data_IF_172387792787
#
_entry.id   IF_172387792787
#
_cell.length_a   1.000
_cell.length_b   1.000
_cell.length_c   1.000
_cell.angle_alpha   90.00
_cell.angle_beta   90.00
_cell.angle_gamma   90.00
#
_symmetry.space_group_name_H-M   'P 1'
#
loop_
_entity.id
_entity.type
_entity.pdbx_description
1 polymer ?
#
# COMPACT_ATOMS: atom_id res chain seq x y z
N UNK A 1 -20.29 -25.46 47.93
CA UNK A 1 -19.07 -25.31 46.52
C UNK A 1 -18.35 -24.47 46.52
N UNK A 2 -17.61 -24.68 47.13
CA UNK A 2 -16.18 -24.02 47.30
C UNK A 2 -15.60 -24.11 45.49
N UNK A 3 -14.91 -23.08 45.20
CA UNK A 3 -13.92 -23.52 44.06
C UNK A 3 -13.21 -22.32 44.26
N UNK A 4 -11.68 -23.01 43.94
CA UNK A 4 -10.72 -22.30 44.53
C UNK A 4 -9.64 -21.39 43.67
N UNK A 5 -9.59 -20.17 44.44
CA UNK A 5 -8.50 -19.36 43.85
C UNK A 5 -7.12 -20.11 43.76
N UNK A 6 -6.13 -20.30 42.68
CA UNK A 6 -5.02 -20.56 42.74
C UNK A 6 -4.17 -19.64 42.20
N UNK A 7 -3.51 -19.08 43.11
CA UNK A 7 -2.57 -18.28 43.05
C UNK A 7 -0.98 -18.84 42.58
N UNK A 8 -0.64 -17.55 41.28
CA UNK A 8 0.46 -18.44 40.22
C UNK A 8 1.57 -17.16 40.86
N UNK A 9 2.47 -18.21 41.45
CA UNK A 9 3.67 -17.81 41.79
C UNK A 9 4.42 -17.64 40.55
N UNK A 10 5.14 -16.01 41.45
CA UNK A 10 6.10 -14.73 40.56
C UNK A 10 7.93 -15.99 40.27
N UNK A 11 7.79 -16.55 39.58
CA UNK A 11 9.13 -17.30 39.18
C UNK A 11 10.18 -16.02 38.81
N UNK A 12 11.07 -15.53 39.49
CA UNK A 12 12.33 -14.60 39.21
C UNK A 12 12.83 -15.07 37.47
N UNK A 13 12.64 -13.68 37.13
CA UNK A 13 13.20 -13.72 35.49
C UNK A 13 14.50 -13.35 35.62
N UNK A 14 15.45 -14.59 35.86
CA UNK A 14 16.97 -14.47 35.61
C UNK A 14 17.90 -13.50 34.44
N UNK A 15 18.25 -13.01 34.53
CA UNK A 15 19.20 -11.74 33.51
C UNK A 15 19.82 -12.77 32.45
N UNK A 16 19.79 -12.47 31.19
CA UNK A 16 20.77 -13.39 30.02
C UNK A 16 22.22 -12.73 30.77
N UNK A 17 23.15 -13.39 30.79
CA UNK A 17 24.39 -13.28 31.03
C UNK A 17 25.18 -12.85 28.86
N UNK A 18 25.12 -11.87 28.90
CA UNK A 18 26.05 -11.53 27.42
C UNK A 18 27.51 -12.47 27.09
N UNK A 19 27.32 -13.05 26.47
CA UNK A 19 28.91 -14.14 26.04
C UNK A 19 29.74 -12.59 25.69
N UNK A 20 30.83 -12.88 26.27
CA UNK A 20 32.50 -12.13 26.09
C UNK A 20 32.78 -12.35 24.12
N UNK A 21 32.71 -11.51 23.34
CA UNK A 21 33.29 -11.72 22.22
C UNK A 21 34.53 -11.84 22.16
N UNK A 22 34.83 -12.69 21.81
CA UNK A 22 37.27 -12.68 21.80
C UNK A 22 37.20 -11.89 20.12
N UNK A 23 38.21 -11.20 21.07
CA UNK A 23 39.26 -10.29 20.13
C UNK A 23 39.32 -10.94 18.90
N UNK A 24 39.33 -10.34 17.51
CA UNK A 24 39.55 -10.85 16.12
C UNK A 24 40.97 -9.86 15.88
N UNK A 25 42.39 -10.81 15.57
CA UNK A 25 43.34 -9.89 15.14
C UNK A 25 43.32 -9.44 14.03
N UNK A 26 43.74 -7.82 13.59
CA UNK A 26 44.08 -7.22 12.60
C UNK A 26 44.72 -7.57 11.36
N UNK A 27 43.81 -7.64 10.56
CA UNK A 27 44.27 -7.89 8.98
C UNK A 27 44.50 -6.37 8.65
N UNK A 28 45.80 -6.58 8.49
CA UNK A 28 46.31 -5.60 7.61
C UNK A 28 45.70 -5.31 6.20
N UNK A 29 45.39 -4.60 5.41
CA UNK A 29 44.70 -3.93 4.31
C UNK A 29 46.07 -3.93 3.68
N UNK A 30 46.87 -4.75 2.86
CA UNK A 30 48.04 -4.58 1.98
C UNK A 30 47.06 -3.91 0.99
N UNK A 31 47.42 -1.85 0.90
CA UNK A 31 46.79 -1.39 -0.09
C UNK A 31 47.55 -1.60 -1.50
N UNK A 32 46.76 -1.95 -2.59
CA UNK A 32 47.57 -1.64 -3.88
C UNK A 32 48.50 -0.13 -4.04
N UNK A 33 50.17 0.06 -4.42
CA UNK A 33 50.90 0.91 -5.28
C UNK A 33 49.51 1.44 -6.34
N UNK A 34 49.79 3.03 -6.16
CA UNK A 34 48.75 3.96 -6.84
C UNK A 34 49.97 3.33 -8.44
N UNK A 35 48.71 2.84 -9.56
CA UNK A 35 49.40 2.88 -10.86
C UNK A 35 49.75 4.29 -11.32
N UNK A 36 50.80 4.12 -11.54
CA UNK A 36 51.70 5.58 -12.38
C UNK A 36 50.53 5.82 -13.74
N UNK A 37 49.22 6.53 -13.82
CA UNK A 37 48.81 6.60 -14.56
C UNK A 37 50.10 7.43 -15.57
N UNK A 38 50.30 7.12 -16.80
CA UNK A 38 51.33 8.20 -17.86
C UNK A 38 50.52 9.57 -18.19
N UNK A 39 51.28 10.36 -17.54
CA UNK A 39 50.90 11.62 -17.51
C UNK A 39 50.96 12.31 -19.17
N UNK A 40 49.94 11.97 -20.15
CA UNK A 40 49.94 13.01 -20.78
C UNK A 40 49.58 14.43 -20.02
N UNK A 41 50.84 15.16 -20.83
CA UNK A 41 50.00 16.98 -20.02
C UNK A 41 49.12 17.20 -20.09
N UNK A 42 47.98 17.27 -19.98
CA UNK A 42 47.17 18.70 -20.46
C UNK A 42 47.18 19.34 -19.96
N UNK A 43 47.83 20.46 -20.96
CA UNK A 43 47.88 22.32 -20.90
C UNK A 43 46.69 22.49 -19.82
N UNK A 44 47.54 23.32 -18.76
CA UNK A 44 46.18 23.92 -17.95
C UNK A 44 44.76 24.91 -18.42
N UNK A 45 45.04 25.26 -20.34
CA UNK A 45 44.79 25.69 -21.20
C UNK A 45 43.76 24.83 -21.25
N UNK A 46 43.62 23.28 -21.79
CA UNK A 46 42.61 22.29 -21.88
C UNK A 46 42.32 22.51 -21.11
N UNK A 47 42.25 21.94 -19.65
CA UNK A 47 41.06 21.88 -18.46
C UNK A 47 40.50 23.14 -18.41
N UNK A 48 41.14 24.30 -18.66
CA UNK A 48 40.27 25.49 -19.06
C UNK A 48 39.15 25.22 -19.78
N UNK A 49 39.12 25.08 -20.91
CA UNK A 49 38.55 25.15 -21.88
C UNK A 49 37.37 23.50 -21.59
N UNK A 50 37.99 22.82 -21.29
CA UNK A 50 36.79 21.63 -21.07
C UNK A 50 35.85 22.22 -20.14
N UNK A 51 36.24 22.91 -18.60
CA UNK A 51 35.24 23.65 -17.57
C UNK A 51 34.56 24.49 -18.14
N UNK A 52 35.30 25.46 -19.63
CA UNK A 52 34.21 26.40 -19.85
C UNK A 52 33.08 25.70 -20.99
N UNK A 53 33.13 24.60 -21.88
CA UNK A 53 32.40 23.95 -22.36
C UNK A 53 31.26 23.18 -21.81
N UNK A 54 31.92 22.76 -20.47
CA UNK A 54 30.73 22.09 -19.10
C UNK A 54 29.86 23.30 -18.47
N UNK A 55 30.55 24.48 -18.76
CA UNK A 55 29.70 25.08 -18.26
C UNK A 55 28.37 25.87 -19.34
N UNK A 56 29.09 26.25 -20.49
CA UNK A 56 27.89 26.54 -22.08
C UNK A 56 27.45 25.56 -21.66
N UNK A 57 27.47 23.96 -21.63
CA UNK A 57 26.41 23.02 -21.84
C UNK A 57 25.14 22.52 -20.56
N UNK A 58 26.10 22.92 -19.36
CA UNK A 58 25.01 23.20 -18.15
C UNK A 58 24.14 24.31 -18.44
N UNK A 59 24.71 25.77 -18.79
CA UNK A 59 23.53 26.61 -19.05
C UNK A 59 22.68 26.50 -20.46
N UNK A 60 23.21 25.49 -21.45
CA UNK A 60 21.93 25.67 -22.24
C UNK A 60 20.89 24.24 -22.34
N UNK A 61 21.25 23.24 -20.81
CA UNK A 61 20.59 22.58 -20.30
C UNK A 61 18.98 22.97 -19.53
N UNK A 62 19.63 24.16 -18.99
CA UNK A 62 19.04 24.85 -17.56
C UNK A 62 18.40 25.66 -18.57
N UNK A 63 18.49 26.56 -19.63
CA UNK A 63 17.58 27.21 -20.73
C UNK A 63 16.77 26.36 -21.59
N UNK A 64 17.03 24.91 -21.65
CA UNK A 64 15.92 23.75 -22.42
C UNK A 64 15.12 23.26 -21.14
N UNK A 65 15.53 23.26 -19.79
CA UNK A 65 14.66 23.44 -18.74
C UNK A 65 14.02 24.35 -18.16
N UNK A 66 14.11 25.17 -18.66
CA UNK A 66 12.66 26.39 -18.20
C UNK A 66 11.81 25.90 -18.61
N UNK A 67 11.28 26.03 -17.25
CA UNK A 67 9.75 25.08 -17.29
C UNK A 67 8.56 26.23 -18.21
N UNK A 68 8.58 25.06 -19.09
CA UNK A 68 7.74 25.85 -20.27
C UNK A 68 6.17 26.47 -19.76
N UNK A 69 5.60 27.71 -20.41
CA UNK A 69 4.25 27.84 -20.03
C UNK A 69 3.38 27.43 -19.75
N UNK A 70 3.15 26.13 -19.62
CA UNK A 70 2.41 25.01 -19.12
C UNK A 70 2.50 25.04 -17.88
N UNK A 71 3.63 24.75 -16.99
CA UNK A 71 4.29 24.54 -16.34
C UNK A 71 3.89 25.95 -14.97
N UNK A 72 4.75 27.12 -15.61
CA UNK A 72 4.21 28.13 -15.42
C UNK A 72 2.58 28.75 -14.57
N UNK A 73 1.42 28.13 -15.61
CA UNK A 73 0.60 27.81 -15.50
C UNK A 73 -0.16 26.66 -14.38
N UNK A 74 0.74 25.64 -14.32
CA UNK A 74 0.05 24.80 -13.29
C UNK A 74 0.39 25.26 -12.23
N UNK A 75 1.43 25.75 -12.34
CA UNK A 75 1.95 26.37 -10.82
C UNK A 75 1.90 27.66 -10.38
N UNK A 76 0.45 28.23 -11.10
CA UNK A 76 -0.14 29.12 -10.92
C UNK A 76 -1.37 29.22 -10.55
N UNK A 77 -1.67 27.83 -10.88
CA UNK A 77 -3.27 27.11 -10.63
C UNK A 77 -3.35 26.28 -8.74
N UNK A 78 -2.35 26.19 -8.14
CA UNK A 78 -1.96 25.43 -7.08
C UNK A 78 -2.22 26.36 -6.07
N UNK A 79 -3.89 26.48 -5.34
CA UNK A 79 -4.75 27.11 -4.65
C UNK A 79 -5.06 26.50 -3.14
N UNK A 80 -4.85 26.65 -2.04
CA UNK A 80 -4.66 25.58 -0.97
C UNK A 80 -5.99 25.64 -1.01
N UNK A 81 -6.50 23.98 -1.19
CA UNK A 81 -8.01 23.14 -1.86
C UNK A 81 -8.09 22.43 -0.74
N UNK A 82 -9.86 22.66 -0.15
CA UNK A 82 -9.71 21.87 0.85
C UNK A 82 -10.21 20.37 0.32
N UNK A 83 -10.07 19.48 1.20
CA UNK A 83 -10.42 18.01 0.88
C UNK A 83 -11.21 17.55 -0.08
N UNK A 84 -12.60 17.83 0.15
CA UNK A 84 -13.57 17.32 -1.21
C UNK A 84 -13.39 17.59 -2.17
N UNK A 85 -12.68 19.16 -2.53
CA UNK A 85 -12.29 19.55 -4.00
C UNK A 85 -11.05 19.11 -4.30
N UNK A 86 -10.24 18.35 -3.67
CA UNK A 86 -8.72 18.33 -4.48
C UNK A 86 -9.22 16.42 -4.63
N UNK A 87 -9.88 15.80 -4.08
CA UNK A 87 -10.11 14.52 -4.38
C UNK A 87 -11.81 14.16 -4.88
N UNK A 88 -12.85 15.62 -5.52
CA UNK A 88 -13.97 15.23 -6.31
C UNK A 88 -14.07 14.05 -6.54
N UNK A 89 -13.17 13.44 -7.75
CA UNK A 89 -13.38 11.94 -8.58
C UNK A 89 -12.93 11.19 -7.93
N UNK A 90 -12.73 10.81 -6.80
CA UNK A 90 -12.41 9.53 -5.86
C UNK A 90 -13.44 9.62 -4.89
N UNK A 91 -13.82 10.90 -4.25
CA UNK A 91 -14.85 10.83 -3.70
C UNK A 91 -16.16 10.47 -4.23
N UNK A 92 -16.74 11.05 -5.84
CA UNK A 92 -17.65 10.61 -6.47
C UNK A 92 -17.73 9.06 -6.64
N UNK A 93 -16.53 8.72 -7.47
CA UNK A 93 -16.74 7.11 -7.20
C UNK A 93 -16.86 6.71 -6.07
N UNK A 94 -15.72 6.54 -4.61
CA UNK A 94 -16.11 6.18 -3.73
C UNK A 94 -17.45 6.17 -3.28
N UNK A 95 -18.28 6.83 -3.44
CA UNK A 95 -19.65 7.25 -3.38
C UNK A 95 -20.75 6.41 -3.96
N UNK A 96 -20.02 6.01 -4.98
CA UNK A 96 -21.17 5.15 -5.80
C UNK A 96 -20.91 4.05 -5.57
N UNK A 97 -19.53 3.98 -5.32
CA UNK A 97 -19.71 2.16 -5.01
C UNK A 97 -20.41 2.19 -3.25
N UNK A 98 -20.16 2.83 -2.28
CA UNK A 98 -20.94 3.44 -1.13
C UNK A 98 -19.72 2.76 -0.35
N UNK A 99 -18.27 3.28 -0.31
CA UNK A 99 -17.43 3.38 0.53
C UNK A 99 -17.27 4.76 0.73
N UNK A 100 -17.98 5.91 0.65
CA UNK A 100 -18.57 7.04 1.62
C UNK A 100 -19.51 7.51 1.14
N UNK A 101 -20.15 7.25 2.64
CA UNK A 101 -21.68 6.96 3.24
C UNK A 101 -22.07 8.42 3.54
N UNK A 102 -20.76 9.37 3.89
CA UNK A 102 -20.86 10.80 4.55
C UNK A 102 -21.34 12.02 3.78
N UNK A 103 -21.95 13.29 4.55
CA UNK A 103 -22.59 13.97 3.88
C UNK A 103 -22.51 15.44 4.29
N UNK A 104 -21.70 16.35 3.75
CA UNK A 104 -21.46 17.61 4.42
C UNK A 104 -22.57 18.29 4.39
N UNK A 105 -22.81 18.72 5.62
CA UNK A 105 -24.25 19.65 5.99
C UNK A 105 -23.80 20.48 7.47
N UNK A 106 -23.82 21.84 6.89
CA UNK A 106 -23.71 22.86 8.12
C UNK A 106 -22.11 22.88 8.87
N UNK A 107 -21.16 22.65 7.96
CA UNK A 107 -20.09 22.95 8.33
C UNK A 107 -19.77 21.49 9.50
N UNK A 108 -20.56 20.37 9.26
CA UNK A 108 -19.83 18.97 9.72
C UNK A 108 -20.23 18.06 8.87
N UNK A 109 -19.72 16.67 8.91
CA UNK A 109 -19.60 15.64 8.02
C UNK A 109 -21.20 14.70 8.81
N UNK A 110 -22.21 14.21 8.48
CA UNK A 110 -23.22 13.54 9.25
C UNK A 110 -23.49 12.37 7.98
N UNK A 111 -23.61 11.22 8.53
CA UNK A 111 -24.31 9.51 8.02
C UNK A 111 -25.47 9.71 7.03
N UNK A 112 -25.48 9.88 5.47
CA UNK A 112 -26.33 9.91 4.72
C UNK A 112 -26.73 8.32 4.03
N UNK A 113 -28.04 7.77 4.94
CA UNK A 113 -28.78 6.80 4.68
C UNK A 113 -28.84 6.22 3.43
N UNK A 114 -29.08 6.86 2.20
CA UNK A 114 -29.60 6.90 1.30
C UNK A 114 -27.66 6.61 0.64
N UNK A 115 -26.92 6.79 0.84
CA UNK A 115 -25.72 6.56 0.61
C UNK A 115 -24.68 5.22 1.27
N UNK A 116 -25.56 4.63 1.82
CA UNK A 116 -25.40 2.95 2.41
C UNK A 116 -25.78 1.76 1.26
N UNK A 117 -27.04 2.33 0.45
CA UNK A 117 -27.63 1.45 -0.48
C UNK A 117 -26.69 0.83 -1.67
N UNK A 118 -25.88 1.52 -1.98
CA UNK A 118 -24.68 0.99 -2.62
C UNK A 118 -23.71 0.27 -2.34
N UNK A 119 -22.86 0.13 -0.89
CA UNK A 119 -22.82 -0.63 -0.13
C UNK A 119 -23.33 -1.62 -0.24
N UNK A 120 -24.62 -1.90 0.59
CA UNK A 120 -25.84 -3.34 0.40
C UNK A 120 -25.80 -3.88 -0.44
N UNK A 121 -26.21 -3.33 -1.95
CA UNK A 121 -26.23 -3.78 -3.30
C UNK A 121 -24.82 -4.48 -3.92
N UNK A 122 -23.68 -3.98 -3.42
CA UNK A 122 -22.37 -4.04 -3.64
C UNK A 122 -21.68 -5.60 -2.68
N UNK A 123 -21.85 -5.65 -1.57
CA UNK A 123 -22.18 -6.55 -0.87
C UNK A 123 -22.88 -7.69 -1.12
N UNK A 124 -24.43 -7.27 -0.98
CA UNK A 124 -25.11 -8.24 -1.49
C UNK A 124 -24.83 -9.19 -2.67
N UNK A 125 -24.54 -8.49 -3.62
CA UNK A 125 -23.72 -8.87 -4.74
C UNK A 125 -22.81 -10.00 -5.26
N UNK A 126 -21.44 -9.13 -4.45
CA UNK A 126 -20.31 -10.14 -3.90
C UNK A 126 -20.92 -11.19 -2.97
N UNK A 127 -21.46 -11.42 -2.42
CA UNK A 127 -21.97 -12.45 -1.45
C UNK A 127 -22.85 -13.68 -2.47
N UNK A 128 -23.49 -13.52 -2.88
CA UNK A 128 -24.75 -14.06 -3.81
C UNK A 128 -22.98 -14.31 -4.40
N UNK A 129 -22.85 -14.38 -5.64
CA UNK A 129 -22.13 -14.52 -6.32
C UNK A 129 -20.92 -15.97 -5.67
N UNK A 130 -20.38 -15.39 -4.72
CA UNK A 130 -19.35 -16.02 -4.26
C UNK A 130 -19.94 -16.93 -3.42
N UNK A 131 -21.13 -17.51 -2.91
CA UNK A 131 -21.86 -18.61 -2.15
C UNK A 131 -22.44 -19.22 -3.61
N UNK A 132 -22.39 -18.87 -4.94
CA UNK A 132 -22.90 -19.42 -5.89
C UNK A 132 -21.58 -19.83 -7.07
N UNK A 133 -20.31 -19.58 -7.06
CA UNK A 133 -19.16 -19.99 -6.79
C UNK A 133 -18.89 -21.10 -5.87
N UNK A 134 -18.99 -20.87 -4.64
CA UNK A 134 -18.81 -22.25 -3.73
C UNK A 134 -19.40 -23.24 -3.75
N UNK A 135 -20.78 -23.23 -4.46
CA UNK A 135 -21.48 -24.83 -4.86
C UNK A 135 -20.76 -24.73 -5.59
N UNK A 136 -21.25 -24.28 -6.75
CA UNK A 136 -20.38 -24.35 -8.26
C UNK A 136 -19.48 -25.31 -7.94
N UNK A 137 -18.35 -25.03 -7.50
CA UNK A 137 -16.92 -26.18 -6.89
C UNK A 137 -17.13 -27.10 -6.66
N UNK A 138 -18.18 -26.78 -5.42
CA UNK A 138 -18.49 -27.98 -4.60
C UNK A 138 -18.93 -29.45 -5.46
N UNK A 139 -20.21 -28.65 -6.10
CA UNK A 139 -20.74 -30.06 -6.96
C UNK A 139 -20.73 -30.08 -8.40
N UNK A 140 -19.84 -29.66 -8.91
CA UNK A 140 -18.82 -29.60 -10.23
C UNK A 140 -17.58 -29.96 -9.92
N UNK A 141 -17.05 -31.44 -10.43
CA UNK A 141 -15.69 -31.82 -10.20
C UNK A 141 -14.90 -31.27 -11.56
N UNK A 142 -13.85 -30.38 -10.80
CA UNK A 142 -13.16 -29.25 -10.97
C UNK A 142 -12.09 -29.39 -11.75
N UNK A 143 -10.93 -29.21 -12.02
CA UNK A 143 -9.83 -29.72 -11.75
C UNK A 143 -8.93 -28.51 -10.74
N UNK A 144 -8.23 -28.89 -10.15
CA UNK A 144 -7.60 -28.09 -8.70
C UNK A 144 -6.61 -26.90 -9.64
N UNK A 145 -6.04 -26.59 -10.56
CA UNK A 145 -5.88 -25.79 -11.14
C UNK A 145 -6.85 -24.60 -11.30
N UNK A 146 -7.87 -24.92 -11.21
CA UNK A 146 -8.82 -23.87 -11.94
C UNK A 146 -9.62 -23.24 -10.60
N UNK A 147 -9.07 -23.98 -9.36
CA UNK A 147 -9.52 -24.25 -7.93
C UNK A 147 -8.45 -22.79 -7.35
N UNK A 148 -7.35 -23.47 -7.59
CA UNK A 148 -6.34 -22.19 -7.30
C UNK A 148 -5.92 -20.89 -8.02
N UNK A 149 -6.16 -20.75 -9.69
CA UNK A 149 -6.56 -19.70 -10.11
C UNK A 149 -7.84 -18.63 -9.70
N UNK A 150 -8.56 -19.44 -9.36
CA UNK A 150 -10.07 -18.49 -9.02
C UNK A 150 -10.46 -18.44 -7.78
N UNK A 151 -8.93 -19.19 -6.68
CA UNK A 151 -9.13 -18.53 -5.28
C UNK A 151 -8.90 -17.21 -5.33
N UNK A 152 -8.37 -16.25 -5.96
CA UNK A 152 -7.85 -14.87 -5.51
C UNK A 152 -9.30 -14.32 -5.78
N UNK A 153 -9.80 -14.56 -6.53
CA UNK A 153 -11.12 -14.09 -7.01
C UNK A 153 -11.81 -14.21 -6.24
N UNK A 154 -12.16 -15.24 -5.42
CA UNK A 154 -13.26 -15.84 -4.00
C UNK A 154 -12.32 -14.41 -2.85
N UNK A 155 -11.23 -14.43 -2.36
CA UNK A 155 -10.68 -13.57 -1.51
C UNK A 155 -11.03 -12.21 -2.25
N UNK A 156 -11.25 -11.53 -2.98
CA UNK A 156 -11.25 -10.02 -3.72
C UNK A 156 -12.62 -10.38 -3.33
N UNK A 157 -13.93 -11.00 -3.73
CA UNK A 157 -15.29 -10.62 -3.30
C UNK A 157 -15.41 -10.55 -1.60
N UNK A 158 -14.28 -11.67 -1.41
CA UNK A 158 -15.04 -11.61 0.58
C UNK A 158 -14.09 -10.35 0.77
N UNK A 159 -13.19 -9.68 0.59
CA UNK A 159 -12.60 -7.97 0.97
C UNK A 159 -13.44 -7.20 0.78
N UNK A 160 -14.11 -7.16 -0.27
CA UNK A 160 -15.23 -6.47 -1.20
C UNK A 160 -16.42 -6.12 0.03
N UNK A 161 -16.87 -7.16 0.67
CA UNK A 161 -18.05 -7.56 1.63
C UNK A 161 -17.64 -6.98 3.02
N UNK A 162 -16.50 -7.41 3.33
CA UNK A 162 -16.02 -6.76 4.59
C UNK A 162 -15.55 -5.25 4.60
N UNK A 163 -14.89 -4.91 3.48
CA UNK A 163 -14.47 -3.81 3.03
C UNK A 163 -16.16 -2.25 3.26
N UNK A 164 -17.28 -2.86 2.56
CA UNK A 164 -18.64 -2.57 2.79
C UNK A 164 -18.98 -2.75 4.29
N UNK A 165 -18.81 -3.71 5.01
CA UNK A 165 -19.12 -3.99 6.44
C UNK A 165 -18.44 -2.77 7.60
N UNK A 166 -17.27 -2.76 6.89
CA UNK A 166 -16.48 -2.06 7.96
C UNK A 166 -16.65 -0.87 7.32
N UNK A 167 -17.05 -0.15 6.21
CA UNK A 167 -17.73 1.46 6.01
C UNK A 167 -18.51 1.73 6.68
N UNK A 168 -19.67 0.49 6.71
CA UNK A 168 -20.62 0.96 7.96
C UNK A 168 -20.88 0.75 9.27
N UNK A 169 -19.75 0.11 9.81
CA UNK A 169 -20.10 -0.19 11.13
C UNK A 169 -18.83 1.25 11.50
N UNK A 170 -18.21 1.61 10.86
CA UNK A 170 -17.37 2.54 11.23
C UNK A 170 -17.59 4.13 10.50
N UNK A 171 -19.18 4.37 10.33
CA UNK A 171 -19.65 5.19 10.09
C UNK A 171 -19.48 6.60 10.46
N UNK A 172 -19.80 6.26 11.72
CA UNK A 172 -19.32 7.64 12.61
C UNK A 172 -18.27 8.10 13.22
N UNK A 173 -17.26 6.79 13.18
CA UNK A 173 -15.58 7.52 13.20
C UNK A 173 -15.26 8.61 11.75
N UNK A 174 -15.58 7.69 10.71
CA UNK A 174 -15.58 8.51 9.10
C UNK A 174 -16.10 9.71 9.12
N UNK A 175 -17.50 9.99 9.76
CA UNK A 175 -17.92 11.31 10.33
C UNK A 175 -17.12 12.64 10.77
N UNK A 176 -16.83 11.95 12.14
CA UNK A 176 -15.42 12.51 12.49
C UNK A 176 -14.37 12.79 12.01
N UNK A 177 -13.98 11.97 11.59
CA UNK A 177 -12.78 11.84 10.66
C UNK A 177 -12.82 12.91 9.89
N UNK A 178 -13.43 12.85 9.06
CA UNK A 178 -13.48 14.11 8.20
C UNK A 178 -13.63 15.25 8.58
N UNK A 179 -14.61 15.87 9.90
CA UNK A 179 -14.76 16.55 10.29
C UNK A 179 -13.58 17.01 10.58
N UNK A 180 -12.41 16.51 11.28
CA UNK A 180 -11.11 16.91 11.62
C UNK A 180 -10.49 17.03 10.31
N UNK A 181 -10.57 16.49 9.30
CA UNK A 181 -9.60 16.37 8.23
C UNK A 181 -10.06 17.77 7.15
N UNK A 182 -11.16 18.52 7.45
CA UNK A 182 -11.90 19.53 6.78
C UNK A 182 -10.56 20.96 7.39
N UNK A 183 -10.17 20.62 8.62
CA UNK A 183 -9.53 22.30 9.45
C UNK A 183 -7.94 21.73 8.07
N UNK A 184 -7.40 20.87 7.63
CA UNK A 184 -6.03 20.59 6.67
C UNK A 184 -6.51 21.00 5.29
N UNK A 185 -5.71 21.92 5.01
CA UNK A 185 -5.53 22.72 3.54
C UNK A 185 -4.48 22.10 2.89
N UNK A 186 -4.54 21.39 1.44
CA UNK A 186 -3.34 20.96 1.01
C UNK A 186 -3.28 21.96 -0.50
N UNK A 187 -1.60 22.23 -0.86
CA UNK A 187 -1.45 22.87 -1.96
C UNK A 187 -1.47 21.53 -3.30
N UNK A 188 -2.46 21.18 -3.61
CA UNK A 188 -2.25 20.27 -5.07
C UNK A 188 -3.39 20.82 -5.85
N UNK A 189 -2.20 20.25 -7.12
CA UNK A 189 -3.65 20.69 -8.65
C UNK A 189 -4.49 19.47 -8.36
N UNK A 190 -5.88 19.92 -8.49
CA UNK A 190 -6.70 18.93 -8.94
C UNK A 190 -6.95 17.59 -10.05
N UNK A 191 -5.98 18.40 -11.18
CA UNK A 191 -5.91 17.60 -12.05
C UNK A 191 -5.02 16.15 -11.88
N UNK A 192 -3.99 16.51 -11.35
CA UNK A 192 -3.42 15.40 -10.73
C UNK A 192 -4.07 13.95 -10.49
N UNK A 193 -4.87 14.15 -9.44
CA UNK A 193 -5.92 13.50 -8.77
C UNK A 193 -6.98 12.36 -9.37
N UNK A 194 -7.64 12.92 -10.45
CA UNK A 194 -8.73 12.95 -11.45
C UNK A 194 -8.44 12.39 -12.76
N UNK A 195 -6.82 12.27 -13.33
CA UNK A 195 -6.00 11.87 -14.24
C UNK A 195 -5.63 10.05 -13.40
N UNK A 196 -5.24 10.12 -11.91
CA UNK A 196 -4.96 8.58 -11.40
C UNK A 196 -5.70 7.94 -11.65
N UNK A 197 -7.28 8.86 -10.98
CA UNK A 197 -8.56 7.91 -10.89
C UNK A 197 -8.79 7.09 -12.74
N UNK A 198 -8.78 7.92 -13.71
CA UNK A 198 -9.00 7.75 -15.12
C UNK A 198 -7.78 6.54 -15.21
N UNK A 199 -6.21 6.87 -15.08
CA UNK A 199 -5.81 5.63 -15.51
C UNK A 199 -5.71 4.35 -14.85
N UNK A 200 -6.35 4.34 -13.60
CA UNK A 200 -6.69 2.93 -12.93
C UNK A 200 -8.16 2.50 -13.43
N UNK A 201 -8.90 3.32 -14.11
CA UNK A 201 -10.32 2.68 -14.45
C UNK A 201 -9.67 2.50 -16.22
N UNK A 202 -9.05 3.06 -16.58
CA UNK A 202 -8.58 2.46 -17.83
C UNK A 202 -7.77 1.10 -17.63
N UNK A 203 -6.72 1.05 -16.99
CA UNK A 203 -5.96 -0.16 -16.70
C UNK A 203 -7.18 -1.22 -16.03
N UNK A 204 -7.88 -1.13 -15.09
CA UNK A 204 -8.88 -2.89 -14.89
C UNK A 204 -9.65 -2.80 -16.22
N UNK A 205 -10.25 -1.88 -17.13
CA UNK A 205 -10.82 -2.24 -18.19
C UNK A 205 -9.94 -3.11 -18.94
N UNK A 206 -8.34 -2.61 -19.23
CA UNK A 206 -7.56 -3.18 -19.98
C UNK A 206 -7.46 -4.87 -19.63
N UNK A 207 -6.94 -5.23 -18.11
CA UNK A 207 -6.73 -5.96 -17.37
C UNK A 207 -8.49 -6.88 -17.65
N UNK A 208 -9.49 -6.40 -17.75
CA UNK A 208 -10.45 -7.25 -17.84
C UNK A 208 -10.54 -7.27 -19.69
N UNK A 209 -9.94 -6.48 -20.55
CA UNK A 209 -10.24 -6.77 -22.13
C UNK A 209 -9.08 -7.91 -22.41
N UNK A 210 -7.95 -7.79 -21.58
CA UNK A 210 -6.95 -9.13 -21.62
C UNK A 210 -7.57 -10.57 -20.93
N UNK A 211 -8.31 -10.20 -19.88
CA UNK A 211 -9.03 -11.58 -19.77
C UNK A 211 -9.76 -12.58 -20.67
N UNK A 212 -10.88 -11.02 -21.64
CA UNK A 212 -11.40 -11.29 -22.12
C UNK A 212 -10.69 -12.20 -23.41
N UNK A 213 -10.01 -11.80 -24.28
CA UNK A 213 -9.70 -11.98 -25.48
C UNK A 213 -8.71 -13.50 -25.04
N UNK A 214 -7.97 -13.81 -23.72
CA UNK A 214 -7.68 -14.91 -23.47
C UNK A 214 -8.49 -16.15 -23.84
N UNK A 215 -9.60 -16.49 -23.18
CA UNK A 215 -10.61 -17.17 -22.72
C UNK A 215 -11.52 -17.32 -23.40
N UNK A 216 -12.03 -18.55 -24.26
CA UNK A 216 -12.49 -18.23 -25.60
C UNK A 216 -14.17 -19.14 -25.58
N UNK A 217 -14.63 -18.81 -23.94
CA UNK A 217 -16.00 -19.43 -23.93
C UNK A 217 -16.83 -18.60 -23.74
N UNK A 218 -18.38 -18.90 -23.79
CA UNK A 218 -19.46 -18.07 -23.44
C UNK A 218 -19.35 -17.76 -21.97
N UNK A 219 -19.38 -18.95 -21.24
CA UNK A 219 -19.49 -18.70 -19.39
C UNK A 219 -18.34 -18.18 -18.93
N UNK A 220 -17.22 -17.67 -19.84
CA UNK A 220 -16.46 -16.58 -19.12
C UNK A 220 -16.31 -15.37 -19.52
N UNK A 221 -17.23 -15.26 -20.51
CA UNK A 221 -17.95 -14.26 -20.96
C UNK A 221 -19.26 -13.51 -19.85
N UNK A 222 -19.85 -14.28 -18.87
CA UNK A 222 -20.03 -13.61 -17.95
C UNK A 222 -19.49 -13.40 -16.45
N UNK A 223 -18.07 -14.45 -16.62
CA UNK A 223 -17.59 -13.57 -15.39
C UNK A 223 -16.47 -12.19 -15.77
N UNK A 224 -17.02 -11.10 -16.89
CA UNK A 224 -16.33 -10.20 -17.57
C UNK A 224 -16.60 -9.39 -16.52
N UNK A 225 -17.63 -9.06 -16.17
CA UNK A 225 -18.03 -7.97 -15.05
C UNK A 225 -17.50 -8.27 -13.59
N UNK A 226 -17.39 -9.56 -13.32
CA UNK A 226 -16.44 -9.92 -11.91
C UNK A 226 -15.25 -9.76 -12.12
N UNK A 227 -14.19 -9.90 -12.92
CA UNK A 227 -13.27 -9.81 -13.02
C UNK A 227 -12.41 -7.91 -13.20
N UNK A 228 -13.80 -7.14 -13.44
CA UNK A 228 -13.90 -6.07 -13.39
C UNK A 228 -13.90 -5.26 -12.09
N UNK A 229 -15.01 -5.83 -11.59
CA UNK A 229 -15.25 -5.43 -10.29
C UNK A 229 -14.39 -5.83 -9.24
N UNK A 230 -13.64 -7.22 -8.90
CA UNK A 230 -12.55 -7.84 -8.14
C UNK A 230 -11.43 -7.05 -8.22
N UNK A 231 -10.98 -6.35 -9.59
CA UNK A 231 -9.90 -5.30 -9.60
C UNK A 231 -10.18 -4.11 -9.22
N UNK A 232 -11.52 -3.38 -9.99
CA UNK A 232 -11.82 -1.95 -9.34
C UNK A 232 -12.09 -1.49 -8.77
N UNK A 233 -12.97 -2.50 -7.26
CA UNK A 233 -13.52 -1.63 -6.60
C UNK A 233 -12.61 -1.84 -5.22
N UNK A 234 -11.60 -2.24 -5.03
CA UNK A 234 -10.13 -2.21 -4.55
C UNK A 234 -9.50 -1.26 -4.72
N UNK A 235 -9.16 -1.09 -5.87
CA UNK A 235 -8.32 0.04 -6.74
C UNK A 235 -9.08 1.45 -6.24
N UNK A 236 -10.22 1.37 -6.00
CA UNK A 236 -10.77 2.58 -5.88
C UNK A 236 -11.13 2.74 -4.17
N UNK A 237 -10.66 1.99 -3.86
CA UNK A 237 -10.97 1.83 -2.18
C UNK A 237 -8.82 2.35 -1.64
N UNK A 238 -8.39 1.86 -2.54
CA UNK A 238 -6.88 1.78 -2.31
C UNK A 238 -6.65 3.64 -2.22
N UNK A 239 -7.04 3.83 -3.65
CA UNK A 239 -7.07 5.91 -3.39
C UNK A 239 -7.73 6.32 -2.70
N UNK A 240 -8.71 5.79 -2.48
CA UNK A 240 -9.31 6.57 -1.49
C UNK A 240 -8.25 6.54 0.66
N UNK A 241 -8.20 5.88 0.51
CA UNK A 241 -7.06 5.46 1.59
C UNK A 241 -5.81 6.15 1.75
N UNK A 242 -5.40 6.37 -0.04
CA UNK A 242 -4.23 6.92 -0.10
C UNK A 242 -4.44 8.88 -0.12
N UNK A 243 -5.47 8.88 -0.94
CA UNK A 243 -5.68 10.39 -0.94
C UNK A 243 -5.95 11.25 0.98
N UNK A 244 -6.50 10.40 1.73
CA UNK A 244 -6.10 10.90 3.27
C UNK A 244 -4.83 10.65 3.37
N UNK A 245 -3.79 9.93 3.42
CA UNK A 245 -2.73 9.69 3.95
C UNK A 245 -1.50 11.16 3.15
N UNK A 246 -2.37 11.45 1.66
CA UNK A 246 -1.44 12.70 1.14
C UNK A 246 -1.79 14.05 2.09
N UNK A 247 -2.80 14.14 2.25
CA UNK A 247 -3.28 15.26 3.18
C UNK A 247 -2.90 15.26 4.63
N UNK A 248 -2.82 14.17 5.47
CA UNK A 248 -2.23 13.93 7.20
C UNK A 248 -0.59 14.68 6.32
N UNK A 249 0.10 13.85 5.54
CA UNK A 249 1.53 14.19 4.74
C UNK A 249 1.79 15.51 5.48
N UNK A 250 1.00 16.75 4.40
CA UNK A 250 1.18 17.51 3.43
C UNK A 250 0.69 18.44 4.94
N UNK A 251 0.08 18.14 5.65
CA UNK A 251 -0.03 18.86 7.36
C UNK A 251 1.18 18.52 8.39
N UNK A 252 1.41 17.65 8.18
CA UNK A 252 3.01 17.34 9.02
C UNK A 252 4.18 18.14 8.92
N UNK A 253 4.06 18.32 6.83
CA UNK A 253 4.96 19.03 6.45
C UNK A 253 4.83 20.63 6.41
N UNK A 254 3.19 20.67 6.77
CA UNK A 254 3.24 22.34 7.00
C UNK A 254 3.42 22.90 7.90
N UNK A 255 3.04 21.84 9.18
CA UNK A 255 3.87 21.90 10.34
C UNK A 255 5.31 22.52 10.66
N UNK A 256 5.75 21.25 10.18
CA UNK A 256 7.16 21.46 10.08
C UNK A 256 7.77 22.60 9.48
N UNK A 257 7.48 23.18 8.40
CA UNK A 257 7.38 24.56 8.21
C UNK A 257 7.43 25.84 8.68
N UNK A 258 6.21 25.63 9.71
CA UNK A 258 5.60 26.63 10.57
C UNK A 258 7.17 26.72 12.16
N UNK A 259 7.18 25.33 12.26
CA UNK A 259 8.21 25.23 13.45
C UNK A 259 9.32 25.97 13.17
N UNK A 260 9.69 26.06 11.56
CA UNK A 260 11.38 25.95 11.16
C UNK A 260 10.98 28.05 11.37
N UNK A 261 10.16 28.40 10.57
CA UNK A 261 9.87 30.05 10.48
C UNK A 261 9.74 30.55 11.09
N UNK A 262 9.44 29.92 12.88
CA UNK A 262 9.22 30.59 14.03
C UNK A 262 10.97 30.94 14.44
N UNK A 263 11.09 32.72 14.32
CA UNK A 263 12.95 33.13 14.68
C UNK A 263 12.41 33.03 16.17
N UNK A 264 11.58 33.13 17.06
CA UNK A 264 11.58 33.31 18.84
C UNK A 264 9.78 32.63 19.64
N UNK A 265 10.16 31.55 20.35
CA UNK A 265 9.19 30.99 20.85
C UNK A 265 9.07 31.53 21.97
N UNK A 266 7.62 31.63 22.25
CA UNK A 266 7.02 32.20 22.88
C UNK A 266 5.60 30.70 23.82
N UNK A 267 5.29 31.17 25.03
CA UNK A 267 4.49 29.61 25.82
C UNK A 267 3.16 29.85 24.26
N UNK A 268 2.91 30.49 23.75
CA UNK A 268 1.90 30.45 22.68
C UNK A 268 1.81 29.95 21.30
N UNK A 269 2.95 30.25 20.75
CA UNK A 269 3.68 29.41 19.75
C UNK A 269 3.88 27.73 19.92
N UNK A 270 4.91 27.38 21.59
CA UNK A 270 4.70 25.93 21.67
C UNK A 270 3.18 25.42 21.73
N UNK A 271 2.17 26.08 22.60
CA UNK A 271 0.92 25.84 22.62
C UNK A 271 0.13 25.48 21.65
N UNK A 272 0.36 26.28 20.41
CA UNK A 272 -0.37 26.42 19.18
C UNK A 272 0.35 25.06 17.89
N UNK A 273 1.79 24.77 18.04
CA UNK A 273 2.31 23.85 17.11
C UNK A 273 1.51 22.42 18.03
N UNK A 274 1.68 22.37 19.70
CA UNK A 274 1.09 21.27 20.35
C UNK A 274 -0.62 20.70 19.53
N UNK A 275 -1.52 22.06 19.82
CA UNK A 275 -2.49 21.72 19.58
C UNK A 275 -2.60 20.97 18.08
N UNK A 276 -1.72 21.64 16.91
CA UNK A 276 -1.87 21.62 15.60
C UNK A 276 -1.29 20.05 15.51
N UNK A 277 -0.16 19.42 16.08
CA UNK A 277 0.19 18.54 16.22
C UNK A 277 -0.97 17.33 16.52
N UNK A 278 -1.21 17.24 17.72
CA UNK A 278 -2.62 16.78 18.29
C UNK A 278 -3.65 16.08 17.36
N UNK A 279 -4.00 17.43 16.72
CA UNK A 279 -4.85 17.39 15.58
C UNK A 279 -4.56 16.40 14.89
N UNK A 280 -3.43 16.65 14.14
CA UNK A 280 -2.82 15.67 13.02
C UNK A 280 -2.96 13.83 13.58
N UNK A 281 -2.36 13.96 14.64
CA UNK A 281 -1.62 12.75 15.54
C UNK A 281 -3.45 12.10 16.16
N UNK A 282 -4.85 12.60 16.37
CA UNK A 282 -5.94 12.41 16.09
C UNK A 282 -6.27 11.88 15.00
N UNK A 283 -6.46 12.61 13.97
CA UNK A 283 -6.62 12.10 12.80
C UNK A 283 -5.96 10.70 12.36
N UNK A 284 -4.51 10.33 12.36
CA UNK A 284 -4.07 9.30 11.81
C UNK A 284 -4.55 8.24 13.05
N UNK A 285 -4.56 8.21 14.45
CA UNK A 285 -5.63 7.21 15.14
C UNK A 285 -6.90 6.86 14.39
N UNK A 286 -8.10 7.77 14.30
CA UNK A 286 -9.20 7.46 13.33
C UNK A 286 -9.18 6.91 12.30
N UNK A 287 -7.88 7.49 11.28
CA UNK A 287 -7.49 6.68 10.08
C UNK A 287 -7.08 5.23 10.27
N UNK A 288 -6.01 5.10 10.91
CA UNK A 288 -5.89 3.45 11.45
C UNK A 288 -7.00 2.72 11.95
N UNK A 289 -7.75 3.42 13.01
CA UNK A 289 -9.26 2.47 13.26
C UNK A 289 -10.19 2.68 11.81
N UNK A 290 -10.43 3.50 10.97
CA UNK A 290 -11.05 2.85 10.03
C UNK A 290 -10.72 2.00 8.82
N UNK A 291 -8.87 1.79 8.58
CA UNK A 291 -8.94 1.49 7.09
C UNK A 291 -7.46 0.40 7.70
N UNK A 292 -7.41 -0.08 8.95
CA UNK A 292 -6.42 -0.72 9.22
C UNK A 292 -6.32 -2.17 8.73
N UNK A 293 -8.08 -2.70 9.00
CA UNK A 293 -8.49 -4.24 8.68
C UNK A 293 -8.30 -4.19 6.97
N UNK A 294 -8.97 -3.05 6.00
CA UNK A 294 -8.80 -3.16 4.62
C UNK A 294 -7.59 -3.50 4.02
N UNK A 295 -6.34 -2.26 4.31
CA UNK A 295 -4.87 -3.10 4.00
C UNK A 295 -4.42 -4.08 4.94
N UNK A 296 -5.24 -4.72 6.05
CA UNK A 296 -4.37 -5.75 6.10
C UNK A 296 -4.82 -7.00 5.31
N UNK A 297 -6.31 -6.72 4.73
CA UNK A 297 -6.65 -7.85 3.56
C UNK A 297 -5.98 -7.77 2.17
N UNK A 298 -5.89 -6.39 1.98
CA UNK A 298 -5.04 -6.22 0.95
C UNK A 298 -3.49 -6.89 0.77
N UNK A 299 -3.20 -7.24 2.00
CA UNK A 299 -1.93 -8.04 1.59
C UNK A 299 -2.40 -9.50 1.65
N UNK A 300 -3.45 -9.93 2.49
CA UNK A 300 -3.36 -11.55 2.21
C UNK A 300 -4.00 -11.81 0.33
N UNK A 301 -4.68 -10.46 -0.08
CA UNK A 301 -4.95 -10.55 -1.56
C UNK A 301 -3.50 -11.08 -2.49
N UNK A 302 -2.52 -10.14 -2.49
CA UNK A 302 -1.27 -10.26 -2.88
C UNK A 302 -0.64 -11.30 -2.44
N UNK A 303 -0.34 -11.99 -1.26
CA UNK A 303 -0.51 -13.56 -1.07
C UNK A 303 -0.90 -14.51 -1.67
N UNK A 304 -2.38 -14.34 -1.86
CA UNK A 304 -3.12 -15.25 -2.98
C UNK A 304 -2.74 -14.89 -3.88
N UNK A 305 -2.50 -13.76 -4.57
CA UNK A 305 -2.28 -13.93 -6.13
C UNK A 305 -1.31 -13.98 -6.77
N UNK A 306 -0.14 -14.19 -5.50
CA UNK A 306 1.39 -14.47 -5.79
C UNK A 306 1.36 -16.40 -5.61
N UNK A 307 0.53 -16.86 -4.81
CA UNK A 307 0.84 -18.36 -4.54
C UNK A 307 -0.35 -18.85 -5.86
N UNK A 308 -1.18 -18.43 -6.35
CA UNK A 308 -1.75 -18.74 -8.00
C UNK A 308 -0.85 -18.34 -9.01
N UNK A 309 0.04 -17.09 -9.16
CA UNK A 309 1.18 -17.29 -10.34
C UNK A 309 2.04 -18.59 -10.01
N UNK A 310 2.48 -18.58 -8.79
CA UNK A 310 3.31 -19.52 -8.51
C UNK A 310 3.29 -20.68 -8.73
N UNK A 311 2.02 -21.58 -8.31
CA UNK A 311 0.94 -22.81 -9.06
C UNK A 311 1.46 -22.92 -10.12
N UNK A 312 0.87 -22.12 -10.80
CA UNK A 312 1.09 -21.64 -12.53
C UNK A 312 1.89 -21.52 -13.20
N UNK A 313 3.08 -21.08 -12.48
CA UNK A 313 4.67 -21.22 -12.90
C UNK A 313 5.13 -21.97 -12.85
N UNK A 314 5.16 -22.66 -11.97
CA UNK A 314 5.44 -24.39 -11.51
C UNK A 314 4.67 -25.15 -12.44
N UNK A 315 3.59 -25.27 -12.24
CA UNK A 315 3.06 -26.92 -12.86
C UNK A 315 2.66 -26.45 -14.22
N UNK A 316 3.25 -25.22 -14.86
CA UNK A 316 3.14 -25.42 -16.31
C UNK A 316 3.95 -26.29 -17.01
N UNK A 317 3.64 -27.01 -17.87
CA UNK A 317 4.71 -27.57 -18.39
C UNK A 317 5.29 -27.58 -20.17
N UNK A 318 3.70 -26.92 -20.66
CA UNK A 318 3.95 -26.12 -22.13
C UNK A 318 3.44 -24.68 -22.17
N UNK A 319 4.73 -24.12 -22.42
CA UNK A 319 5.11 -22.26 -22.41
C UNK A 319 4.85 -21.98 -23.99
N UNK A 320 3.85 -22.51 -24.83
CA UNK A 320 3.37 -22.26 -25.63
C UNK A 320 2.08 -22.12 -25.83
N UNK A 321 1.07 -21.11 -26.57
CA UNK A 321 -0.20 -21.02 -27.19
C UNK A 321 -0.94 -20.65 -26.27
N UNK A 322 -2.31 -21.41 -25.93
CA UNK A 322 -3.17 -20.77 -24.74
C UNK A 322 -2.28 -21.19 -23.30
N UNK A 323 -1.38 -21.81 -22.95
CA UNK A 323 -1.04 -22.24 -21.87
C UNK A 323 -0.20 -20.98 -21.02
N UNK A 324 0.27 -20.19 -22.00
CA UNK A 324 0.84 -18.78 -21.72
C UNK A 324 0.01 -17.62 -21.34
N UNK A 325 -1.63 -17.85 -21.71
CA UNK A 325 -3.01 -17.17 -21.51
C UNK A 325 -2.98 -17.16 -19.66
N UNK A 326 -2.72 -18.36 -18.80
CA UNK A 326 -2.71 -18.77 -17.47
C UNK A 326 -1.94 -17.89 -16.24
N UNK A 327 -0.60 -17.70 -17.61
CA UNK A 327 0.45 -16.82 -16.72
C UNK A 327 0.21 -15.28 -17.07
N UNK A 328 -0.44 -14.33 -17.91
CA UNK A 328 -1.05 -13.58 -18.09
C UNK A 328 -2.22 -13.15 -17.31
N UNK A 329 -2.88 -14.45 -17.22
CA UNK A 329 -4.05 -14.20 -16.04
C UNK A 329 -3.99 -14.02 -14.74
N UNK A 330 -2.62 -14.47 -14.14
CA UNK A 330 -2.24 -14.65 -13.00
C UNK A 330 -0.99 -13.42 -13.00
N UNK A 331 -0.31 -13.14 -13.53
CA UNK A 331 0.66 -12.12 -13.16
C UNK A 331 0.11 -10.94 -13.51
N UNK A 332 -0.83 -10.72 -14.33
CA UNK A 332 -1.54 -9.33 -14.28
C UNK A 332 -2.01 -8.51 -13.40
N UNK A 333 -2.95 -9.61 -12.41
CA UNK A 333 -3.77 -9.06 -11.39
C UNK A 333 -2.59 -8.42 -10.02
N UNK A 334 -1.49 -9.55 -10.28
CA UNK A 334 -0.71 -9.76 -9.16
C UNK A 334 0.41 -8.34 -9.64
N UNK A 335 0.75 -8.27 -10.61
CA UNK A 335 1.50 -6.59 -10.83
C UNK A 335 0.50 -5.48 -10.07
N UNK A 336 -0.66 -5.36 -10.49
CA UNK A 336 -1.72 -4.47 -10.49
C UNK A 336 -1.49 -4.52 -8.57
N UNK A 337 -1.92 -5.40 -7.68
CA UNK A 337 -2.00 -5.07 -6.34
C UNK A 337 -0.63 -4.64 -6.04
N UNK A 338 0.49 -5.61 -6.44
CA UNK A 338 1.54 -5.26 -6.13
C UNK A 338 1.96 -3.58 -6.26
N UNK A 339 1.73 -3.27 -7.12
CA UNK A 339 1.92 -1.68 -7.67
C UNK A 339 1.11 -0.86 -6.78
N UNK A 340 -0.15 -1.45 -6.64
CA UNK A 340 -0.90 -0.06 -5.75
C UNK A 340 -0.98 -0.40 -4.12
N UNK A 341 -0.26 -1.48 -3.77
CA UNK A 341 0.46 -1.90 -2.28
C UNK A 341 1.80 -0.90 -2.26
N UNK A 342 2.78 -1.30 -3.16
CA UNK A 342 3.69 -0.12 -3.16
C UNK A 342 3.42 1.05 -3.17
N UNK A 343 2.54 1.86 -3.91
CA UNK A 343 1.91 2.88 -3.81
C UNK A 343 1.65 3.75 -2.14
N UNK A 344 0.66 2.81 -1.60
CA UNK A 344 0.02 2.59 -0.34
C UNK A 344 1.29 2.88 0.58
N UNK A 345 2.29 1.47 0.31
CA UNK A 345 3.47 1.80 1.52
C UNK A 345 4.63 2.93 1.25
N UNK A 346 4.44 3.52 0.23
CA UNK A 346 5.25 4.98 -0.28
C UNK A 346 4.67 5.96 0.41
N UNK A 347 3.61 6.00 0.13
CA UNK A 347 2.49 7.52 0.67
C UNK A 347 2.58 7.04 2.47
N UNK A 348 2.40 6.12 3.03
CA UNK A 348 2.48 5.59 4.36
C UNK A 348 3.93 6.04 4.94
N UNK A 349 5.12 5.25 3.82
CA UNK A 349 6.86 6.12 4.40
C UNK A 349 7.06 7.27 4.30
N UNK A 350 5.99 8.34 3.03
CA UNK A 350 6.01 10.03 2.93
C UNK A 350 5.68 10.29 4.84
N UNK A 351 4.13 9.98 5.23
CA UNK A 351 3.89 10.29 6.57
C UNK A 351 4.59 10.16 7.46
N UNK A 352 5.00 8.78 7.74
CA UNK A 352 6.52 7.90 8.55
C UNK A 352 7.43 9.14 8.81
N UNK A 353 7.97 10.02 7.67
CA UNK A 353 9.16 10.71 7.64
C UNK A 353 8.99 12.12 7.70
N UNK A 354 7.68 12.34 7.30
CA UNK A 354 7.39 13.72 7.49
C UNK A 354 6.84 14.18 8.92
N UNK A 355 7.10 12.79 9.94
CA UNK A 355 6.42 13.08 11.37
C UNK A 355 7.84 13.11 11.99
N UNK A 356 9.00 11.90 11.43
CA UNK A 356 10.57 12.24 12.11
C UNK A 356 11.16 13.81 11.64
N UNK A 357 10.96 13.94 10.53
CA UNK A 357 11.65 15.30 10.25
C UNK A 357 10.15 16.93 11.72
N UNK A 358 8.90 16.33 11.48
CA UNK A 358 8.60 17.23 12.55
C UNK A 358 9.03 17.31 13.48
N UNK A 359 9.27 16.02 14.06
CA UNK A 359 10.08 15.32 15.25
C UNK A 359 11.59 16.31 15.62
N UNK A 360 12.53 15.85 14.35
CA UNK A 360 13.45 17.18 14.36
C UNK A 360 13.60 18.67 14.59
N UNK A 361 12.53 18.83 13.71
CA UNK A 361 12.13 20.05 13.71
C UNK A 361 12.09 21.18 15.59
N UNK A 362 11.22 19.93 15.96
CA UNK A 362 10.48 20.08 17.31
C UNK A 362 11.77 20.41 18.21
N UNK A 363 12.91 19.47 17.90
CA UNK A 363 14.06 19.02 19.10
C UNK A 363 14.56 20.36 19.17
N UNK A 364 15.02 20.18 17.42
CA UNK A 364 16.06 21.89 17.01
C UNK A 364 15.89 22.71 17.29
N UNK A 365 14.39 23.01 17.84
CA UNK A 365 13.68 24.06 18.05
C UNK A 365 14.28 24.41 19.89
N UNK A 366 13.35 23.61 20.71
CA UNK A 366 13.96 23.13 21.49
C UNK A 366 15.69 23.55 22.33
N UNK A 367 16.38 23.44 21.38
CA UNK A 367 17.93 23.54 21.73
C UNK A 367 18.36 25.26 21.28
N UNK A 368 17.74 25.64 20.18
CA UNK A 368 17.91 27.00 20.20
C UNK A 368 17.34 28.02 21.33
N UNK A 369 16.13 27.46 21.86
CA UNK A 369 15.22 28.08 23.40
C UNK A 369 16.40 28.82 24.57
N UNK A 370 16.60 29.38 24.90
CA UNK A 370 17.61 29.85 26.10
C UNK A 370 17.35 28.37 27.01
N UNK A 371 18.55 27.74 27.77
CA UNK A 371 18.73 26.41 28.71
C UNK A 371 17.95 27.04 29.94
N UNK A 372 17.39 26.05 30.07
CA UNK A 372 16.01 26.01 31.60
C UNK A 372 14.69 26.85 31.64
N UNK A 373 14.74 27.96 30.69
CA UNK A 373 13.83 28.45 30.16
C UNK A 373 12.21 27.28 30.03
N UNK A 374 10.90 27.53 30.49
CA UNK A 374 9.56 27.28 30.23
C UNK A 374 9.16 26.23 29.24
N UNK A 375 9.78 27.23 27.94
CA UNK A 375 9.34 26.91 26.45
C UNK A 375 10.39 26.48 26.33
N UNK A 376 11.85 25.80 26.25
CA UNK A 376 12.41 24.54 26.08
C UNK A 376 12.00 23.39 27.00
N UNK A 377 11.65 23.57 27.87
CA UNK A 377 10.98 22.47 28.75
C UNK A 377 10.06 21.88 27.88
N UNK A 378 8.95 22.80 27.96
CA UNK A 378 7.47 22.93 26.76
C UNK A 378 7.88 21.98 25.77
N UNK A 379 8.84 22.47 24.85
CA UNK A 379 8.89 22.34 23.54
C UNK A 379 9.87 20.66 23.79
N UNK A 380 10.72 20.18 24.60
CA UNK A 380 11.39 19.09 25.00
C UNK A 380 10.23 17.84 25.39
N UNK A 381 9.51 17.97 26.13
CA UNK A 381 8.36 17.56 26.60
C UNK A 381 7.31 17.12 25.44
N UNK A 382 7.19 18.31 24.55
CA UNK A 382 6.33 17.90 22.67
C UNK A 382 7.23 16.94 22.51
N UNK A 383 8.38 17.15 22.09
CA UNK A 383 9.26 15.99 21.28
C UNK A 383 9.44 14.84 21.82
N UNK A 384 9.32 14.34 23.45
CA UNK A 384 8.97 13.11 23.57
C UNK A 384 7.56 12.41 23.37
N UNK A 385 6.77 13.81 23.78
CA UNK A 385 5.67 12.90 23.39
C UNK A 385 5.11 12.68 21.83
N UNK A 386 5.92 13.55 21.47
CA UNK A 386 5.60 12.83 19.70
C UNK A 386 6.35 11.48 18.88
N UNK A 387 7.87 11.71 19.90
CA UNK A 387 8.43 10.24 20.02
C UNK A 387 7.81 9.11 19.87
N UNK A 388 7.05 9.09 21.70
CA UNK A 388 6.21 8.04 21.86
C UNK A 388 5.14 7.88 20.91
N UNK A 389 4.30 8.87 19.97
CA UNK A 389 3.25 8.72 18.88
C UNK A 389 3.56 8.85 17.97
N UNK A 390 4.78 8.70 17.19
CA UNK A 390 4.56 9.05 16.03
C UNK A 390 3.37 8.82 14.90
N UNK A 391 3.52 9.68 13.94
CA UNK A 391 1.83 9.43 13.23
C UNK A 391 2.49 8.70 11.90
N UNK A 392 2.05 7.34 12.12
CA UNK A 392 2.57 6.24 11.09
C UNK A 392 0.66 5.65 10.54
N UNK A 393 0.58 4.87 9.37
CA UNK A 393 -0.64 4.00 9.01
C UNK A 393 0.15 2.70 9.39
N UNK A 394 -0.88 1.91 9.73
CA UNK A 394 -0.70 1.10 10.09
C UNK A 394 -1.49 -0.18 9.66
N UNK A 395 -1.07 -1.36 9.46
CA UNK A 395 -1.81 -2.66 9.04
C UNK A 395 -1.36 -3.55 10.45
N UNK A 396 -2.72 -4.09 10.37
CA UNK A 396 -3.01 -5.29 11.67
C UNK A 396 -3.56 -4.54 12.85
N UNK A 397 -2.99 -2.79 13.03
CA UNK A 397 -2.56 -2.51 14.05
C UNK A 397 -1.93 -2.48 14.97
N UNK A 398 -0.61 -3.01 14.02
CA UNK A 398 0.35 -3.13 14.67
C UNK A 398 1.75 -2.86 14.25
N UNK A 399 1.99 -3.36 12.52
CA UNK A 399 3.05 -2.71 11.78
C UNK A 399 2.91 -1.97 10.91
N UNK A 400 3.84 -1.08 10.68
CA UNK A 400 3.63 0.47 10.18
C UNK A 400 3.64 -0.24 8.62
N UNK A 401 2.75 0.78 7.79
CA UNK A 401 3.02 0.03 6.31
C UNK A 401 3.90 1.08 5.85
N UNK A 402 4.65 0.47 5.53
CA UNK A 402 6.35 1.41 4.61
C UNK A 402 6.65 0.58 4.14
N UNK A 403 7.15 1.12 3.05
CA UNK A 403 8.22 0.45 1.68
C UNK A 403 9.41 -1.01 2.94
N UNK A 404 9.59 -0.44 3.77
CA UNK A 404 10.10 -1.73 4.67
C UNK A 404 9.39 -2.69 4.45
N UNK A 405 8.10 -2.75 5.63
CA UNK A 405 7.46 -3.86 5.34
C UNK A 405 6.69 -4.15 3.98
N UNK A 406 6.66 -3.20 2.87
CA UNK A 406 6.60 -3.98 1.62
C UNK A 406 7.51 -5.17 0.94
N UNK A 407 8.90 -4.38 1.41
CA UNK A 407 10.10 -5.29 1.04
C UNK A 407 10.26 -6.69 1.73
N UNK A 408 9.81 -6.47 2.90
CA UNK A 408 9.81 -7.99 4.04
C UNK A 408 8.36 -8.49 3.03
N UNK A 409 7.54 -8.34 2.72
CA UNK A 409 6.45 -9.13 2.27
C UNK A 409 6.98 -9.85 0.82
N UNK A 410 8.02 -9.07 0.25
CA UNK A 410 8.35 -9.50 -1.61
C UNK A 410 9.50 -10.77 -1.06
N UNK A 411 9.75 -10.34 -0.05
CA UNK A 411 10.86 -11.45 0.69
C UNK A 411 10.47 -12.85 0.96
N UNK A 412 9.03 -12.65 1.86
CA UNK A 412 8.68 -13.78 2.36
C UNK A 412 7.93 -14.34 0.93
N UNK A 413 7.38 -13.71 -0.10
CA UNK A 413 6.49 -14.29 -1.09
C UNK A 413 7.77 -14.93 -2.09
N UNK A 414 9.13 -14.63 -2.41
CA UNK A 414 10.22 -14.49 -3.41
C UNK A 414 10.60 -16.12 -2.60
N UNK A 415 10.72 -15.56 -1.17
CA UNK A 415 11.02 -17.36 -0.46
C UNK A 415 10.23 -18.58 -0.24
N UNK A 416 8.95 -18.12 -0.25
CA UNK A 416 7.92 -19.30 -0.68
C UNK A 416 7.55 -19.67 -1.99
N UNK A 417 8.51 -18.91 -2.89
CA UNK A 417 8.27 -19.01 -4.36
C UNK A 417 9.72 -20.31 -4.81
N UNK A 418 10.52 -19.95 -3.87
CA UNK A 418 11.81 -20.41 -4.11
C UNK A 418 11.97 -21.58 -3.32
N UNK A 419 11.11 -21.80 -2.23
CA UNK A 419 11.05 -22.90 -1.68
C UNK A 419 10.01 -24.00 -2.04
N UNK A 420 8.84 -23.41 -2.82
CA UNK A 420 7.72 -24.21 -3.25
C UNK A 420 8.07 -24.85 -4.88
N UNK A 421 9.12 -24.31 -5.31
CA UNK A 421 9.77 -24.31 -6.41
C UNK A 421 10.71 -25.91 -6.35
N UNK A 422 11.53 -25.55 -4.78
CA UNK A 422 12.34 -26.71 -4.14
C UNK A 422 11.51 -27.93 -3.75
N UNK A 423 10.70 -27.27 -3.35
CA UNK A 423 9.89 -28.51 -2.94
C UNK A 423 9.33 -29.41 -4.05
N UNK A 424 8.63 -28.90 -5.23
CA UNK A 424 8.51 -28.87 -6.45
C UNK A 424 9.21 -30.32 -7.17
N UNK A 425 10.43 -29.97 -6.80
CA UNK A 425 11.59 -30.44 -7.47
C UNK A 425 11.60 -32.41 -6.54
N UNK A 426 10.66 -32.46 -5.52
CA UNK A 426 10.59 -33.58 -4.65
C UNK A 426 9.46 -34.19 -4.52
N UNK A 427 8.85 -35.54 -5.62
CA UNK A 427 7.42 -35.88 -5.30
C UNK A 427 6.25 -35.50 -5.89
N UNK A 428 5.85 -35.57 -7.10
CA UNK A 428 4.41 -36.41 -7.45
C UNK A 428 3.28 -35.41 -6.95
N UNK A 429 3.11 -33.90 -7.55
CA UNK A 429 1.97 -32.93 -7.18
C UNK A 429 0.99 -34.15 -8.09
N UNK A 430 0.27 -34.96 -7.67
CA UNK A 430 -0.86 -36.15 -8.46
C UNK A 430 -1.94 -34.95 -8.97
N UNK A 431 -2.71 -35.09 -9.88
CA UNK A 431 -4.08 -34.47 -9.79
C UNK A 431 -4.84 -35.43 -10.74
N UNK A 432 -6.24 -35.05 -10.36
CA UNK A 432 -7.45 -36.23 -10.48
C UNK A 432 -7.68 -35.23 -11.49
N UNK A 433 -8.40 -36.36 -12.89
CA UNK A 433 -9.29 -35.64 -14.15
C UNK A 433 -10.52 -36.07 -13.44
N UNK A 434 -11.61 -35.04 -14.20
CA UNK A 434 -12.70 -35.45 -14.56
C UNK A 434 -13.04 -34.94 -16.02
N UNK A 435 -13.49 -35.21 -17.04
CA UNK A 435 -13.85 -34.86 -18.85
C UNK A 435 -15.02 -33.83 -18.66
N UNK A 436 -14.49 -32.59 -18.73
CA UNK A 436 -15.46 -31.64 -18.26
C UNK A 436 -15.29 -30.64 -19.63
N UNK A 437 -16.19 -29.26 -19.58
CA UNK A 437 -15.66 -28.62 -20.60
C UNK A 437 -14.80 -27.11 -20.57
N UNK A 438 -14.15 -27.93 -19.32
CA UNK A 438 -12.89 -26.78 -18.88
C UNK A 438 -11.62 -27.15 -19.46
N UNK A 439 -11.30 -28.68 -20.04
CA UNK A 439 -10.24 -29.58 -20.46
C UNK A 439 -9.34 -28.68 -21.12
N UNK A 440 -9.33 -27.75 -21.83
CA UNK A 440 -8.97 -27.38 -22.15
C UNK A 440 -6.86 -26.85 -22.08
N UNK A 441 -7.10 -26.65 -20.72
CA UNK A 441 -6.14 -26.26 -20.16
C UNK A 441 -5.67 -27.61 -19.27
N UNK A 442 -6.10 -28.44 -19.20
CA UNK A 442 -5.28 -29.92 -18.44
C UNK A 442 -3.85 -30.37 -19.57
N UNK A 443 -3.89 -30.07 -20.96
CA UNK A 443 -2.71 -30.42 -21.61
C UNK A 443 -1.29 -29.46 -21.17
N UNK A 444 -1.87 -28.36 -20.58
CA UNK A 444 -0.98 -27.12 -19.94
C UNK A 444 -0.23 -27.73 -18.45
N UNK A 445 -0.63 -28.82 -17.89
CA UNK A 445 -0.22 -29.30 -16.67
C UNK A 445 0.03 -30.54 -17.22
N UNK A 446 0.91 -31.41 -16.20
CA UNK A 446 1.49 -32.90 -15.81
C UNK A 446 0.21 -33.69 -15.99
N UNK A 447 0.18 -34.88 -16.62
CA UNK A 447 -0.68 -35.88 -16.78
C UNK A 447 -0.35 -36.85 -16.24
N UNK A 448 -1.24 -37.69 -15.10
CA UNK A 448 -1.50 -39.17 -14.79
C UNK A 448 -1.45 -38.59 -13.11
N UNK A 449 -2.32 -39.16 -12.67
CA UNK A 449 -3.32 -40.12 -12.22
C UNK A 449 -5.02 -40.32 -11.63
N UNK A 450 -6.07 -41.15 -11.78
CA UNK A 450 -7.34 -41.66 -11.05
C UNK A 450 -7.08 -41.26 -9.39
N UNK A 451 -8.13 -40.48 -9.46
CA UNK A 451 -8.63 -41.03 -7.90
C UNK A 451 -9.45 -42.28 -7.41
N UNK A 452 -8.94 -43.02 -7.40
CA UNK A 452 -9.73 -44.17 -6.26
C UNK A 452 -11.26 -43.42 -5.75
N UNK A 453 -11.85 -44.21 -5.90
CA UNK A 453 -13.56 -43.88 -5.36
C UNK A 453 -13.43 -44.34 -4.06
N UNK A 454 -12.51 -44.73 -3.39
CA UNK A 454 -12.38 -45.58 -2.06
C UNK A 454 -12.12 -44.95 -0.44
N UNK A 455 -12.31 -43.90 -0.75
CA UNK A 455 -12.12 -42.92 0.68
C UNK A 455 -13.47 -42.04 1.61
N UNK A 456 -14.20 -42.57 0.93
CA UNK A 456 -15.44 -42.62 2.01
C UNK A 456 -16.18 -43.89 2.07
N UNK A 457 -15.08 -44.26 3.21
CA UNK A 457 -15.78 -45.85 4.15
C UNK A 457 -14.97 -45.41 4.97
#
# INVERSE_FOLDING_TARGET
MQQDTTSIATEGIRSPKVPRTTKRPTQQSRRPAPQRMAGGIRTMEGLLREREQLRAENMALKLELTPGKFDVEMARQEREVGVDEVYCGVMAVARMLGFHIVEHKGGTYNVCRRRLLPAVLLSLGCTIYTSLLMVYLALTPVPFWYVVINLPCVFAYCFIVVACVETVLNRNNMAHYLTVMQSFTVRQSRWKTNISVLVYLCYTMVLAACTLLMVPSFQVTANIPLVCITSFVPAILDLYIESFVVILTASLEKLRKEVHARETWAAGGVRATFASWMEVAKAVTMHNKIFSLCAGLRLIQLMMKAMSLLYVVCSLQCWTGGCLSLLVITALPLGETTEILYRICRVGQHLATAGDRLLGAVTAAAYQVPPGSDEQLALAHLASRMESHLPRVLAWGSDSLTLKTFIQLCRMVTACLVLLVQLGEDDRLTHAYSDGPLTRYDRCFVSNTTTTSNLIT
#
